data_IF_549363683726
#
_entry.id   IF_549363683726
#
_cell.length_a   1.000
_cell.length_b   1.000
_cell.length_c   1.000
_cell.angle_alpha   90.00
_cell.angle_beta   90.00
_cell.angle_gamma   90.00
#
_symmetry.space_group_name_H-M   'P 1'
#
loop_
_entity.id
_entity.type
_entity.pdbx_description
1 polymer ?
#
# COMPACT_ATOMS: atom_id res chain seq x y z
N UNK A 1 -8.77 19.97 -5.13
CA UNK A 1 -9.98 19.93 -5.86
C UNK A 1 -9.16 18.09 -6.63
N UNK A 2 -10.06 16.79 -5.80
CA UNK A 2 -9.52 15.97 -6.75
C UNK A 2 -10.08 16.00 -8.47
N UNK A 3 -9.39 16.06 -9.08
CA UNK A 3 -9.34 15.89 -10.53
C UNK A 3 -9.83 14.63 -10.91
N UNK A 4 -11.06 14.44 -11.51
CA UNK A 4 -12.40 13.32 -12.49
C UNK A 4 -11.20 12.56 -13.28
N UNK A 5 -10.43 12.46 -13.63
CA UNK A 5 -9.48 12.07 -14.94
C UNK A 5 -8.50 11.01 -14.09
N UNK A 6 -7.81 10.54 -15.05
CA UNK A 6 -7.35 8.91 -14.21
C UNK A 6 -5.93 9.98 -14.19
N UNK A 7 -5.44 9.53 -12.80
CA UNK A 7 -4.24 9.98 -12.46
C UNK A 7 -2.96 9.11 -13.14
N UNK A 8 -1.98 9.87 -13.42
CA UNK A 8 -0.88 9.86 -14.10
C UNK A 8 -0.02 9.18 -12.70
N UNK A 9 0.75 8.45 -12.81
CA UNK A 9 2.18 8.24 -11.54
C UNK A 9 2.01 9.23 -10.91
N UNK A 10 1.71 8.89 -9.67
CA UNK A 10 2.10 9.88 -8.53
C UNK A 10 1.52 11.54 -8.68
N UNK A 11 0.85 11.56 -9.95
CA UNK A 11 0.19 12.77 -10.09
C UNK A 11 0.13 13.81 -8.71
N UNK A 12 -0.55 13.30 -7.95
CA UNK A 12 -0.52 14.15 -6.59
C UNK A 12 0.54 13.95 -5.40
N UNK A 13 1.09 13.06 -5.71
CA UNK A 13 2.43 12.94 -4.68
C UNK A 13 3.64 13.56 -5.29
N UNK A 14 3.58 13.94 -6.67
CA UNK A 14 4.37 14.61 -6.90
C UNK A 14 4.37 16.31 -7.19
N UNK A 15 2.99 16.63 -6.52
CA UNK A 15 2.86 18.10 -6.35
C UNK A 15 3.89 18.47 -5.53
N UNK A 16 4.95 19.77 -6.11
CA UNK A 16 5.97 20.48 -5.57
C UNK A 16 5.52 20.73 -4.16
N UNK A 17 4.56 20.91 -3.43
CA UNK A 17 3.41 21.23 -2.16
C UNK A 17 4.02 20.27 -1.43
N UNK A 18 3.60 18.77 -1.88
CA UNK A 18 3.36 17.58 -1.26
C UNK A 18 5.17 17.14 -0.90
N UNK A 19 5.93 17.35 -1.15
CA UNK A 19 7.26 16.98 -1.48
C UNK A 19 7.92 17.80 -0.71
N UNK A 20 7.16 19.04 0.28
CA UNK A 20 7.77 19.72 0.87
C UNK A 20 7.67 19.57 2.33
N UNK A 21 8.96 20.03 3.16
CA UNK A 21 9.15 19.97 4.85
C UNK A 21 7.43 20.48 5.40
N UNK A 22 6.96 21.61 5.00
CA UNK A 22 5.68 22.25 5.12
C UNK A 22 4.47 21.40 5.33
N UNK A 23 5.27 20.60 3.55
CA UNK A 23 3.14 19.97 3.50
C UNK A 23 3.78 18.74 4.55
N UNK A 24 4.54 18.35 5.00
CA UNK A 24 5.22 16.86 5.72
C UNK A 24 4.92 17.52 7.26
N UNK A 25 5.18 18.41 7.67
CA UNK A 25 5.10 19.50 9.04
C UNK A 25 3.72 19.59 9.22
N UNK A 26 2.61 19.59 8.25
CA UNK A 26 0.92 19.87 8.37
C UNK A 26 0.49 18.70 8.16
N UNK A 27 0.97 17.32 7.99
CA UNK A 27 0.23 16.19 8.05
C UNK A 27 0.78 15.32 8.84
N UNK A 28 1.87 15.84 9.96
CA UNK A 28 2.38 15.89 11.39
C UNK A 28 1.27 16.54 12.35
N UNK A 29 1.21 17.61 11.99
CA UNK A 29 0.02 18.24 12.68
C UNK A 29 -1.82 17.96 13.31
N UNK A 30 -2.02 17.30 11.71
CA UNK A 30 -3.10 16.88 11.27
C UNK A 30 -3.36 15.53 12.00
N UNK A 31 -2.20 14.86 12.21
CA UNK A 31 -2.50 13.45 12.83
C UNK A 31 -2.69 13.16 13.92
N UNK A 32 -1.57 14.07 14.24
CA UNK A 32 -1.00 14.45 15.88
C UNK A 32 -2.40 14.01 17.09
N UNK A 33 -3.27 14.52 16.32
CA UNK A 33 -4.50 14.59 17.75
C UNK A 33 -5.53 13.18 17.09
N UNK A 34 -5.18 12.57 15.88
CA UNK A 34 -5.72 11.49 15.67
C UNK A 34 -5.34 10.53 16.29
N UNK A 35 -4.20 10.53 16.14
CA UNK A 35 -3.22 9.11 17.29
C UNK A 35 -3.33 9.32 18.30
N UNK A 36 -3.60 10.54 18.89
CA UNK A 36 -3.81 10.56 20.42
C UNK A 36 -5.18 10.24 20.81
N UNK A 37 -6.22 10.59 19.84
CA UNK A 37 -7.96 9.73 20.11
C UNK A 37 -7.49 8.08 20.37
N UNK A 38 -6.88 7.74 18.94
CA UNK A 38 -6.29 6.40 18.69
C UNK A 38 -6.06 5.60 19.82
N UNK A 39 -4.75 6.09 20.57
CA UNK A 39 -4.48 5.60 21.78
C UNK A 39 -5.60 5.81 23.03
N UNK A 40 -5.96 6.38 23.52
CA UNK A 40 -6.94 6.97 24.26
C UNK A 40 -8.06 5.73 24.23
N UNK A 41 -8.72 5.38 22.77
CA UNK A 41 -9.22 4.76 22.78
C UNK A 41 -9.32 2.73 22.43
N UNK A 42 -8.08 2.80 22.79
CA UNK A 42 -7.19 1.51 22.09
C UNK A 42 -7.39 0.82 21.40
N UNK A 43 -7.75 2.16 20.04
CA UNK A 43 -7.56 1.40 18.49
C UNK A 43 -5.99 1.96 17.96
N UNK A 44 -6.07 0.94 17.57
CA UNK A 44 -4.87 0.62 15.85
C UNK A 44 -4.95 1.20 14.61
N UNK A 45 -4.35 2.33 14.59
CA UNK A 45 -4.65 2.93 13.05
C UNK A 45 -3.65 2.22 12.13
N UNK A 46 -4.19 2.33 10.71
CA UNK A 46 -3.21 1.91 9.65
C UNK A 46 -3.33 3.28 8.87
N UNK A 47 -1.87 3.50 7.94
CA UNK A 47 -1.74 4.30 6.74
C UNK A 47 -1.70 3.74 5.70
N UNK A 48 -2.42 3.35 4.42
CA UNK A 48 -1.89 3.01 3.24
C UNK A 48 -0.78 3.59 2.75
N UNK A 49 -0.53 2.85 2.30
CA UNK A 49 1.04 3.63 0.99
C UNK A 49 -0.17 3.31 -0.44
N UNK A 50 0.59 4.51 -1.11
CA UNK A 50 -0.76 5.25 -1.65
C UNK A 50 -0.06 5.47 -3.28
N UNK A 51 -0.26 5.81 -4.79
CA UNK A 51 0.07 6.69 -5.62
C UNK A 51 -0.29 8.14 -5.80
N UNK A 52 -1.28 8.56 -4.79
CA UNK A 52 -2.13 9.82 -4.65
C UNK A 52 -1.85 10.30 -3.15
N UNK A 53 -1.16 9.84 -2.42
CA UNK A 53 -0.79 10.15 -1.59
C UNK A 53 0.85 10.63 -0.81
N UNK A 54 0.61 10.96 0.01
CA UNK A 54 2.02 11.48 0.68
C UNK A 54 3.02 10.49 0.76
N UNK A 55 2.55 9.34 1.45
CA UNK A 55 2.74 7.97 2.05
C UNK A 55 2.75 7.31 0.67
N UNK A 56 3.83 7.12 0.23
CA UNK A 56 4.38 6.43 -1.40
C UNK A 56 5.38 4.99 -1.22
N UNK A 57 5.24 4.79 -0.13
CA UNK A 57 6.34 3.81 0.29
C UNK A 57 6.39 3.55 2.08
N UNK A 58 6.88 2.13 2.32
CA UNK A 58 6.78 1.62 3.24
C UNK A 58 8.04 2.53 4.08
N UNK A 59 8.66 2.74 3.35
CA UNK A 59 10.05 3.92 4.19
C UNK A 59 9.03 5.29 4.53
N UNK A 60 8.54 5.84 3.75
CA UNK A 60 7.65 7.13 4.60
C UNK A 60 6.36 6.63 5.59
N UNK A 61 6.07 5.52 5.25
CA UNK A 61 4.76 5.17 6.01
C UNK A 61 5.72 4.97 7.20
N UNK A 62 6.93 4.13 7.75
CA UNK A 62 7.39 4.36 8.64
C UNK A 62 8.21 5.36 9.20
N UNK A 63 8.45 6.04 8.44
CA UNK A 63 9.06 7.52 8.87
C UNK A 63 8.05 8.45 9.77
N UNK A 64 6.31 8.21 9.15
CA UNK A 64 5.69 9.29 9.63
C UNK A 64 5.15 8.72 10.95
N UNK A 65 5.79 7.22 11.43
CA UNK A 65 5.16 6.95 12.68
C UNK A 65 6.52 7.40 13.49
N UNK A 66 7.73 7.12 13.18
CA UNK A 66 8.39 7.45 14.17
C UNK A 66 8.54 9.02 14.59
N UNK A 67 8.51 10.27 12.90
CA UNK A 67 8.18 11.50 13.79
C UNK A 67 6.74 12.12 14.56
N UNK A 68 5.57 10.95 14.18
CA UNK A 68 4.29 10.66 15.58
C UNK A 68 5.12 10.16 16.70
N UNK A 69 6.07 9.34 17.15
CA UNK A 69 6.15 8.75 17.87
C UNK A 69 5.74 8.01 18.59
N UNK A 70 4.39 7.10 17.50
CA UNK A 70 3.72 6.55 18.53
C UNK A 70 3.42 4.74 18.03
N UNK A 71 2.97 3.97 18.96
CA UNK A 71 2.53 2.94 18.68
C UNK A 71 1.31 2.57 17.82
N UNK A 72 -0.34 3.83 17.82
CA UNK A 72 -0.91 3.79 17.58
C UNK A 72 -1.18 3.92 16.15
N UNK A 73 -0.02 3.48 15.25
CA UNK A 73 -0.28 3.55 14.32
C UNK A 73 0.74 2.36 13.31
N UNK A 74 0.19 1.97 12.41
CA UNK A 74 1.07 1.07 11.60
C UNK A 74 0.88 1.23 10.30
N UNK A 75 1.53 0.84 8.96
CA UNK A 75 1.45 0.52 7.66
C UNK A 75 0.56 -0.14 6.91
N UNK A 76 -0.48 0.08 6.73
CA UNK A 76 -1.27 -0.78 5.42
C UNK A 76 -0.27 -1.08 4.04
N UNK A 77 0.30 -2.09 3.76
CA UNK A 77 1.41 -1.93 2.71
C UNK A 77 0.51 -2.64 1.52
N UNK A 78 0.09 -1.78 0.55
CA UNK A 78 0.00 -2.27 -0.64
C UNK A 78 0.77 -2.28 -1.50
N UNK A 79 1.47 -3.48 -1.93
CA UNK A 79 3.06 -3.69 -3.09
C UNK A 79 2.55 -3.30 -4.29
N UNK A 80 1.47 -3.15 -4.83
CA UNK A 80 0.88 -3.10 -6.39
C UNK A 80 1.09 -1.51 -6.38
N UNK A 81 0.84 -0.96 -5.49
CA UNK A 81 0.74 0.72 -5.02
C UNK A 81 2.08 1.03 -4.95
N UNK A 82 3.24 0.54 -4.37
CA UNK A 82 4.39 0.87 -4.00
C UNK A 82 4.97 0.19 -5.33
N UNK A 83 4.92 -0.23 -6.23
CA UNK A 83 5.15 -0.74 -7.55
C UNK A 83 5.41 0.38 -8.98
N UNK A 84 4.27 0.90 -8.42
CA UNK A 84 4.14 2.01 -9.28
C UNK A 84 4.83 3.40 -8.86
N UNK A 85 4.90 3.42 -7.99
CA UNK A 85 5.40 4.60 -6.95
C UNK A 85 7.16 4.66 -7.08
N UNK A 86 7.63 3.00 -7.60
CA UNK A 86 9.01 2.97 -7.70
C UNK A 86 9.89 2.14 -6.51
N UNK A 87 9.01 1.46 -5.74
CA UNK A 87 9.68 1.17 -4.13
C UNK A 87 9.61 -0.72 -4.87
N UNK A 88 10.88 -1.47 -4.73
CA UNK A 88 10.71 -3.14 -4.80
C UNK A 88 9.82 -3.46 -3.98
N UNK A 89 8.97 -3.93 -4.43
CA UNK A 89 7.52 -4.75 -3.59
C UNK A 89 8.34 -5.94 -2.49
N UNK A 90 9.41 -6.48 -2.92
CA UNK A 90 9.60 -7.78 -2.40
C UNK A 90 10.85 -7.74 -1.02
N UNK A 91 11.52 -6.51 -1.32
CA UNK A 91 13.20 -6.64 -0.81
C UNK A 91 12.99 -5.39 -0.02
N UNK A 92 12.81 -4.07 -0.40
CA UNK A 92 13.55 -3.25 0.11
C UNK A 92 12.13 -2.36 1.45
N UNK A 93 11.04 -2.54 0.63
CA UNK A 93 9.77 -2.55 1.74
C UNK A 93 9.63 -3.20 2.50
N UNK A 94 9.77 -4.32 2.68
CA UNK A 94 9.35 -4.88 4.32
C UNK A 94 10.69 -5.05 5.09
N UNK A 95 11.54 -4.98 4.48
CA UNK A 95 12.74 -4.33 5.32
C UNK A 95 12.57 -3.20 6.21
N UNK A 96 12.13 -2.23 5.73
CA UNK A 96 11.26 -0.84 6.44
C UNK A 96 10.17 -1.85 7.43
N UNK A 97 9.92 -2.18 7.53
CA UNK A 97 8.65 -3.08 8.48
C UNK A 97 9.00 -3.67 9.30
N UNK A 98 10.11 -4.06 9.70
CA UNK A 98 10.85 -5.06 10.29
C UNK A 98 10.79 -4.13 12.20
N UNK A 99 10.31 -4.81 13.23
CA UNK A 99 9.95 -3.90 14.35
C UNK A 99 8.42 -3.28 14.62
N UNK A 100 7.88 -4.21 13.98
CA UNK A 100 6.74 -3.92 13.68
C UNK A 100 5.31 -2.88 13.58
N UNK A 101 5.83 -2.17 12.13
CA UNK A 101 5.62 -1.00 12.04
C UNK A 101 4.40 -1.48 10.66
N UNK A 102 4.20 -2.89 10.48
CA UNK A 102 3.72 -3.11 9.19
C UNK A 102 2.01 -3.50 10.44
N UNK A 103 1.06 -3.47 9.72
CA UNK A 103 0.03 -3.47 10.63
C UNK A 103 -1.65 -4.27 9.40
N UNK A 104 -1.29 -4.09 8.15
CA UNK A 104 -2.52 -4.30 7.29
C UNK A 104 -1.11 -5.11 6.00
N UNK A 105 -1.65 -5.95 5.20
CA UNK A 105 -1.35 -5.99 3.75
C UNK A 105 -2.77 -6.29 2.92
N UNK A 106 -2.71 -5.33 1.73
CA UNK A 106 -3.25 -5.27 0.55
C UNK A 106 -2.27 -6.01 -0.60
N UNK A 107 -3.56 -7.27 -1.62
CA UNK A 107 -3.11 -7.76 -2.16
C UNK A 107 -3.73 -7.27 -3.58
N UNK A 108 -2.89 -7.15 -4.07
CA UNK A 108 -3.65 -6.83 -5.71
C UNK A 108 -2.21 -7.25 -6.89
N UNK A 109 -2.89 -7.15 -8.43
CA UNK A 109 -2.37 -7.37 -9.41
C UNK A 109 -2.35 -5.95 -10.74
N UNK A 110 -1.04 -5.72 -10.88
CA UNK A 110 -1.33 -4.40 -12.12
C UNK A 110 -0.24 -5.14 -13.39
N UNK A 111 -0.86 -4.12 -14.42
CA UNK A 111 0.00 -3.72 -15.67
C UNK A 111 0.41 -2.55 -15.56
N UNK A 112 1.31 -2.41 -15.81
CA UNK A 112 2.31 -0.72 -15.09
C UNK A 112 2.71 -0.78 -16.79
N UNK A 113 2.05 0.12 -17.39
CA UNK A 113 2.63 0.66 -18.97
C UNK A 113 3.58 2.23 -18.76
N UNK A 114 4.58 2.46 -18.26
CA UNK A 114 5.32 3.85 -17.90
C UNK A 114 5.02 4.39 -19.35
N UNK A 115 5.46 3.82 -20.29
CA UNK A 115 5.73 5.03 -21.74
C UNK A 115 4.14 5.48 -22.01
N UNK A 116 2.91 4.74 -21.65
CA UNK A 116 1.36 5.11 -21.67
C UNK A 116 1.21 6.04 -20.86
N UNK A 117 2.24 6.01 -19.43
CA UNK A 117 1.41 6.03 -17.96
C UNK A 117 0.12 5.94 -17.53
N UNK A 118 0.26 4.39 -17.76
CA UNK A 118 -1.48 3.50 -17.72
C UNK A 118 -0.56 2.47 -16.57
N UNK A 119 -1.98 2.63 -16.03
CA UNK A 119 -1.94 1.46 -14.72
C UNK A 119 -3.83 0.40 -15.14
N UNK A 120 -3.51 -0.15 -15.20
CA UNK A 120 -4.66 -1.48 -15.44
C UNK A 120 -4.73 -2.64 -14.35
N UNK A 121 -5.54 -3.16 -13.32
CA UNK A 121 -5.87 -3.59 -12.67
C UNK A 121 -6.03 -5.22 -13.34
N UNK A 122 -5.40 -5.81 -13.01
CA UNK A 122 -5.47 -7.74 -13.62
C UNK A 122 -5.62 -8.73 -12.42
N UNK A 123 -5.80 -10.02 -12.68
CA UNK A 123 -6.23 -11.27 -11.88
C UNK A 123 -4.98 -11.51 -10.87
N UNK A 124 -5.01 -11.86 -10.19
CA UNK A 124 -3.48 -11.71 -8.76
C UNK A 124 -3.24 -13.00 -9.44
N UNK A 125 -1.43 -12.46 -9.88
CA UNK A 125 -0.72 -13.20 -10.63
C UNK A 125 -0.76 -13.76 -12.26
N UNK A 126 -1.48 -12.77 -12.78
CA UNK A 126 -1.61 -12.24 -13.94
C UNK A 126 -0.45 -10.77 -14.59
N UNK A 127 -0.19 -10.02 -13.34
CA UNK A 127 0.11 -9.14 -13.52
C UNK A 127 1.82 -8.62 -13.52
N UNK A 128 2.75 -7.86 -13.33
CA UNK A 128 3.84 -7.20 -12.64
C UNK A 128 4.01 -7.44 -11.06
N UNK A 129 2.99 -7.85 -10.47
CA UNK A 129 3.03 -8.25 -8.96
C UNK A 129 3.38 -9.83 -8.86
N UNK A 130 3.19 -10.58 -10.05
CA UNK A 130 2.97 -12.25 -10.04
C UNK A 130 4.70 -12.68 -9.91
N UNK A 131 6.06 -11.89 -10.16
CA UNK A 131 7.10 -12.63 -9.87
C UNK A 131 7.38 -12.82 -8.53
N UNK A 132 6.66 -11.66 -7.86
CA UNK A 132 7.19 -10.97 -6.64
C UNK A 132 6.05 -11.54 -5.24
N UNK A 133 5.06 -11.86 -5.36
CA UNK A 133 3.86 -12.67 -4.63
C UNK A 133 4.61 -13.82 -3.72
N UNK A 134 5.36 -14.72 -4.17
CA UNK A 134 6.10 -16.21 -3.38
C UNK A 134 7.27 -15.42 -2.44
N UNK A 135 7.82 -14.40 -2.99
CA UNK A 135 8.75 -13.92 -2.23
C UNK A 135 8.18 -12.68 -0.81
N UNK A 136 7.41 -12.02 -1.42
CA UNK A 136 6.34 -11.55 -0.46
C UNK A 136 6.11 -12.42 1.19
N UNK A 137 5.30 -13.60 0.17
CA UNK A 137 5.05 -14.54 1.19
C UNK A 137 5.70 -15.10 2.31
N UNK A 138 6.81 -15.21 2.00
CA UNK A 138 8.04 -15.59 2.28
C UNK A 138 8.78 -14.78 3.13
N UNK A 139 8.87 -13.93 2.58
CA UNK A 139 9.31 -12.23 4.01
C UNK A 139 8.43 -12.08 4.88
N UNK A 140 7.33 -12.06 4.50
CA UNK A 140 6.09 -12.18 6.25
C UNK A 140 6.20 -12.44 7.17
N UNK A 141 6.61 -14.25 6.59
CA UNK A 141 6.52 -15.38 7.39
C UNK A 141 8.57 -15.35 8.09
N UNK A 142 9.11 -14.53 7.82
CA UNK A 142 10.76 -14.26 7.82
C UNK A 142 10.34 -13.07 9.05
N UNK A 143 9.70 -11.87 8.84
CA UNK A 143 9.41 -10.81 10.00
C UNK A 143 8.88 -11.30 10.64
N UNK A 144 7.86 -12.12 11.30
CA UNK A 144 6.88 -12.76 11.99
C UNK A 144 5.78 -12.35 11.92
N UNK A 145 4.97 -11.99 10.73
CA UNK A 145 4.19 -11.20 10.15
C UNK A 145 2.64 -11.93 10.81
N UNK A 146 2.23 -12.01 11.54
CA UNK A 146 0.73 -12.19 12.23
C UNK A 146 -0.47 -11.33 12.06
N UNK A 147 -0.30 -10.18 11.12
CA UNK A 147 -1.77 -9.53 11.62
C UNK A 147 -2.51 -9.87 9.40
N UNK A 148 -3.69 -9.28 9.31
CA UNK A 148 -4.47 -10.39 8.71
C UNK A 148 -4.22 -9.33 6.97
N UNK A 149 -4.52 -9.97 5.90
CA UNK A 149 -4.12 -9.97 4.40
C UNK A 149 -5.36 -9.59 4.26
N UNK A 150 -5.62 -8.55 2.83
CA UNK A 150 -6.45 -8.48 1.95
C UNK A 150 -6.54 -8.74 0.48
N UNK A 151 -6.96 -9.56 0.04
CA UNK A 151 -7.31 -9.76 -1.35
C UNK A 151 -8.84 -8.18 -1.85
N UNK A 152 -7.78 -7.30 -2.43
CA UNK A 152 -8.30 -5.67 -2.85
C UNK A 152 -7.93 -6.20 -4.43
N UNK A 153 -9.39 -6.41 -4.61
CA UNK A 153 -9.54 -6.97 -6.22
C UNK A 153 -10.44 -5.74 -6.81
N UNK A 154 -9.53 -5.15 -7.19
CA UNK A 154 -10.31 -3.93 -8.27
C UNK A 154 -10.05 -4.45 -9.74
N UNK A 155 -9.53 -5.69 -9.96
CA UNK A 155 -9.72 -5.78 -11.35
C UNK A 155 -11.18 -6.37 -11.71
N UNK A 156 -11.38 -5.87 -12.54
CA UNK A 156 -12.79 -6.19 -13.66
C UNK A 156 -12.98 -7.07 -15.01
N UNK A 157 -13.01 -8.21 -15.08
CA UNK A 157 -13.07 -8.77 -16.91
C UNK A 157 -14.11 -7.69 -17.13
N UNK A 158 -13.94 -7.97 -19.07
CA UNK A 158 -14.39 -6.74 -19.89
C UNK A 158 -15.75 -7.02 -19.93
N UNK A 159 -16.08 -8.58 -19.32
CA UNK A 159 -17.49 -8.91 -19.67
C UNK A 159 -18.37 -9.53 -18.26
N UNK A 160 -17.53 -9.12 -16.85
CA UNK A 160 -17.63 -9.79 -15.66
C UNK A 160 -17.74 -7.72 -14.71
N UNK A 161 -18.02 -8.72 -13.45
CA UNK A 161 -18.01 -7.22 -12.66
C UNK A 161 -16.63 -7.12 -11.57
N UNK A 162 -16.99 -6.97 -10.39
CA UNK A 162 -15.72 -6.57 -9.19
C UNK A 162 -15.88 -8.14 -8.87
N UNK A 163 -17.14 -8.70 -8.25
CA UNK A 163 -17.22 -10.19 -8.03
C UNK A 163 -16.71 -11.42 -9.04
N UNK A 164 -16.51 -11.43 -9.97
CA UNK A 164 -16.10 -12.61 -11.01
C UNK A 164 -13.95 -11.59 -11.01
N UNK A 165 -13.84 -10.82 -11.15
CA UNK A 165 -12.28 -10.01 -10.42
C UNK A 165 -11.72 -10.62 -9.55
N UNK A 166 -12.66 -10.88 -8.06
CA UNK A 166 -12.34 -10.99 -7.12
C UNK A 166 -12.28 -13.08 -7.12
N UNK A 167 -12.77 -13.81 -7.78
CA UNK A 167 -13.49 -15.28 -7.66
C UNK A 167 -12.33 -15.34 -9.14
N UNK A 168 -11.49 -14.71 -9.82
CA UNK A 168 -10.58 -14.97 -10.56
C UNK A 168 -8.76 -14.75 -9.89
N UNK A 169 -8.93 -14.18 -8.68
CA UNK A 169 -8.08 -13.82 -7.78
C UNK A 169 -7.62 -14.86 -6.36
N UNK A 170 -8.55 -15.63 -6.12
CA UNK A 170 -8.82 -15.53 -4.31
C UNK A 170 -8.14 -16.89 -4.26
N UNK A 171 -7.91 -17.64 -5.44
CA UNK A 171 -7.87 -19.04 -5.50
C UNK A 171 -6.26 -18.89 -5.29
N UNK A 172 -5.88 -18.11 -6.12
CA UNK A 172 -4.06 -17.82 -6.33
C UNK A 172 -3.96 -17.32 -4.85
N UNK A 173 -4.64 -16.40 -4.26
CA UNK A 173 -4.12 -15.33 -2.79
C UNK A 173 -4.51 -16.56 -1.57
N UNK A 174 -5.08 -16.96 -1.46
CA UNK A 174 -4.91 -18.51 -0.58
C UNK A 174 -4.05 -19.42 -0.99
N UNK A 175 -3.51 -19.90 -1.96
CA UNK A 175 -2.69 -20.66 -1.92
C UNK A 175 -0.85 -19.98 -1.76
N UNK A 176 -1.35 -18.67 -1.61
CA UNK A 176 0.18 -18.01 -1.51
C UNK A 176 0.25 -17.81 0.51
N UNK A 177 -0.95 -17.60 1.09
CA UNK A 177 -1.17 -16.41 2.58
C UNK A 177 -2.36 -17.18 3.25
N UNK A 178 -2.22 -18.97 2.73
CA UNK A 178 -3.08 -19.99 4.23
C UNK A 178 -2.04 -20.81 4.89
#
# INVERSE_FOLDING_TARGET
SFRKEMVLFGEHGAEKWNVSDGAWNKLIELLTPVVELAKKSDIMLVVETGNNAMITSCFLGRKLIDDLNTKHLKVLWDPANALYCGENPSKNALDSMEGGYLGHVHMKDVEVAIHQAKIKCVALGEGQMSPHLQTIADRLNDIGYDGSMSLESVYRPSEGDFEDGFNASITKFKNLYS
#
